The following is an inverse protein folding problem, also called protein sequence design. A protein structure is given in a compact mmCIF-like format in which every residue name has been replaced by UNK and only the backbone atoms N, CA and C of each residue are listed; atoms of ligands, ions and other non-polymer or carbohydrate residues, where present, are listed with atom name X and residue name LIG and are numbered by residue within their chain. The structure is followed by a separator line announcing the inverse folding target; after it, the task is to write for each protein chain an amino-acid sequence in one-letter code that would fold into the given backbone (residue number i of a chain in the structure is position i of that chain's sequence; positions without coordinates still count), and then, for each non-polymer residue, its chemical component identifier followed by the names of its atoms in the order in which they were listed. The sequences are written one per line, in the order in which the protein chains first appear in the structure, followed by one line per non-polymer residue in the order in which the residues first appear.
data_IF_894165268107
#
_entry.id   IF_894165268107
#
_cell.length_a   1.000
_cell.length_b   1.000
_cell.length_c   1.000
_cell.angle_alpha   90.00
_cell.angle_beta   90.00
_cell.angle_gamma   90.00
#
_symmetry.space_group_name_H-M   'P 1'
#
loop_
_entity.id
_entity.type
_entity.pdbx_description
1 polymer ?
#
# COMPACT_ATOMS: atom_id res chain seq x y z
N UNK A 1 7.77 16.97 7.00
CA UNK A 1 6.30 17.35 7.54
C UNK A 1 5.26 16.19 7.68
N UNK A 2 5.23 16.07 8.83
CA UNK A 2 4.06 14.79 9.72
C UNK A 2 2.54 15.66 9.21
N UNK A 3 1.58 14.83 8.35
CA UNK A 3 0.52 14.85 8.15
C UNK A 3 -0.57 14.01 8.65
N UNK A 4 -0.59 13.80 9.90
CA UNK A 4 -1.68 13.07 10.77
C UNK A 4 -2.83 12.39 10.37
N UNK A 5 -2.34 11.25 11.04
CA UNK A 5 -3.17 9.97 10.46
C UNK A 5 -4.54 10.06 11.05
N UNK A 6 -5.68 10.34 10.70
CA UNK A 6 -6.94 10.64 10.75
C UNK A 6 -8.00 10.74 10.10
N UNK A 7 -8.03 10.04 9.25
CA UNK A 7 -9.13 9.09 8.83
C UNK A 7 -8.78 7.59 8.18
N UNK A 8 -9.29 6.77 9.23
CA UNK A 8 -9.56 5.34 9.45
C UNK A 8 -10.12 4.43 7.87
N UNK A 9 -10.87 5.40 7.43
CA UNK A 9 -12.00 4.70 6.16
C UNK A 9 -11.92 4.62 5.00
N UNK A 10 -11.69 5.74 4.56
CA UNK A 10 -11.69 6.56 3.22
C UNK A 10 -10.62 6.91 2.38
N UNK A 11 -9.35 7.17 3.04
CA UNK A 11 -8.19 7.92 2.26
C UNK A 11 -7.62 7.22 1.77
N UNK A 12 -6.91 5.88 1.22
CA UNK A 12 -6.24 4.97 0.57
C UNK A 12 -6.28 5.04 -0.59
N UNK A 13 -7.21 5.16 -0.86
CA UNK A 13 -7.83 4.73 -2.79
C UNK A 13 -7.72 5.96 -3.58
N UNK A 14 -7.61 7.40 -2.47
CA UNK A 14 -7.43 8.87 -3.39
C UNK A 14 -6.20 8.65 -3.04
N UNK A 15 -5.22 8.70 -2.61
CA UNK A 15 -3.79 9.14 -3.06
C UNK A 15 -3.36 8.28 -4.28
N UNK A 16 -3.97 7.33 -4.53
CA UNK A 16 -3.66 6.14 -5.66
C UNK A 16 -3.93 7.20 -7.14
N UNK A 17 -5.72 7.45 -7.05
CA UNK A 17 -5.89 7.99 -7.92
C UNK A 17 -5.71 9.64 -8.28
N UNK A 18 -5.45 10.44 -7.19
CA UNK A 18 -4.89 11.56 -7.32
C UNK A 18 -3.90 12.37 -7.25
N UNK A 19 -3.03 11.66 -6.64
CA UNK A 19 -1.83 12.10 -6.68
C UNK A 19 -0.53 11.60 -7.38
N UNK A 20 0.26 12.58 -7.67
CA UNK A 20 1.31 12.15 -8.98
C UNK A 20 1.85 10.64 -8.97
N UNK A 21 2.45 9.97 -9.35
CA UNK A 21 3.49 8.71 -9.66
C UNK A 21 4.02 8.80 -8.43
N UNK A 22 4.56 7.87 -7.64
CA UNK A 22 5.37 7.38 -6.92
C UNK A 22 4.80 6.35 -5.59
N UNK A 23 6.25 6.10 -4.70
CA UNK A 23 5.44 4.94 -3.57
C UNK A 23 5.03 5.53 -2.53
N UNK A 24 3.41 4.72 -2.36
CA UNK A 24 3.20 5.24 -1.07
C UNK A 24 3.73 4.31 0.25
N UNK A 25 3.96 5.03 1.35
CA UNK A 25 4.68 4.39 2.38
C UNK A 25 3.59 4.56 3.51
N UNK A 26 2.98 3.38 4.50
CA UNK A 26 1.76 3.39 5.54
C UNK A 26 2.88 2.83 6.56
N UNK A 27 2.36 3.35 7.64
CA UNK A 27 2.66 3.07 8.67
C UNK A 27 1.79 2.83 9.81
N UNK A 28 1.96 1.50 10.93
CA UNK A 28 0.90 0.28 10.86
C UNK A 28 2.06 0.07 12.27
N UNK A 29 0.34 -0.35 13.49
CA UNK A 29 1.08 -0.56 14.31
C UNK A 29 1.12 -2.22 15.04
N UNK A 30 0.67 -3.02 14.21
CA UNK A 30 1.14 -4.29 14.32
C UNK A 30 0.97 -5.10 13.11
N UNK A 31 1.46 -6.33 13.28
CA UNK A 31 1.17 -7.36 12.33
C UNK A 31 -0.23 -7.28 11.53
N UNK A 32 -0.97 -7.57 12.24
CA UNK A 32 -2.46 -7.71 12.46
C UNK A 32 -3.40 -6.52 11.96
N UNK A 33 -2.85 -5.71 11.97
CA UNK A 33 -3.41 -4.09 11.28
C UNK A 33 -2.91 -4.10 9.66
N UNK A 34 -1.43 -4.63 9.51
CA UNK A 34 -0.68 -4.53 8.26
C UNK A 34 -1.74 -5.29 7.65
N UNK A 35 -2.14 -6.90 7.67
CA UNK A 35 -2.43 -7.83 6.93
C UNK A 35 -3.88 -7.39 6.50
N UNK A 36 -4.85 -6.49 7.64
CA UNK A 36 -6.01 -6.07 7.50
C UNK A 36 -5.92 -5.08 6.29
N UNK A 37 -5.03 -3.90 6.85
CA UNK A 37 -5.16 -2.96 5.52
C UNK A 37 -4.93 -3.52 4.21
N UNK A 38 -4.30 -4.68 3.80
CA UNK A 38 -3.55 -5.03 2.73
C UNK A 38 -4.83 -6.12 2.07
N UNK A 39 -5.35 -6.72 3.02
CA UNK A 39 -6.90 -6.93 2.62
C UNK A 39 -7.78 -6.15 2.14
N UNK A 40 -8.28 -4.82 2.58
CA UNK A 40 -8.86 -3.91 2.36
C UNK A 40 -8.47 -3.51 1.06
N UNK A 41 -7.15 -2.78 1.11
CA UNK A 41 -6.59 -2.64 -0.09
C UNK A 41 -7.07 -3.47 -1.31
N UNK A 42 -6.33 -4.52 -1.25
CA UNK A 42 -7.10 -5.91 -2.12
C UNK A 42 -8.14 -5.89 -2.74
N UNK A 43 -9.29 -5.74 -2.04
CA UNK A 43 -10.74 -5.88 -2.48
C UNK A 43 -11.41 -3.71 -3.13
N UNK A 44 -10.62 -3.44 -2.42
CA UNK A 44 -11.01 -1.96 -2.97
C UNK A 44 -10.42 -1.76 -4.20
N UNK A 45 -9.07 -2.07 -4.88
CA UNK A 45 -8.62 -2.21 -5.93
C UNK A 45 -9.43 -3.00 -7.26
N UNK A 46 -9.96 -4.37 -7.01
CA UNK A 46 -10.90 -4.99 -7.35
C UNK A 46 -12.22 -4.38 -7.83
N UNK A 47 -12.32 -3.46 -7.09
CA UNK A 47 -13.71 -2.82 -7.70
C UNK A 47 -13.75 -1.21 -8.03
N UNK A 48 -12.20 -0.95 -8.32
CA UNK A 48 -12.09 0.38 -9.37
C UNK A 48 -12.35 -0.26 -10.68
N UNK A 49 -12.15 1.02 -11.69
CA UNK A 49 -12.71 0.60 -12.89
C UNK A 49 -11.30 -0.08 -13.84
N UNK A 50 -10.95 -0.61 -14.62
CA UNK A 50 -10.02 -1.44 -15.27
C UNK A 50 -9.18 -0.31 -15.62
N UNK A 51 -7.54 -0.71 -15.53
CA UNK A 51 -6.79 0.26 -15.86
C UNK A 51 -6.44 1.06 -14.49
N UNK A 52 -7.21 1.32 -13.56
CA UNK A 52 -6.84 1.66 -12.27
C UNK A 52 -6.58 0.76 -10.90
N UNK A 53 -6.04 -0.49 -11.85
CA UNK A 53 -5.33 -1.66 -10.87
C UNK A 53 -4.08 -1.87 -10.62
N UNK A 54 -3.19 -0.96 -10.80
CA UNK A 54 -1.58 -0.92 -11.25
C UNK A 54 -1.53 -0.38 -9.36
N UNK A 55 -1.86 -1.10 -8.61
CA UNK A 55 -1.04 -0.87 -7.00
C UNK A 55 -0.60 -2.60 -6.78
N UNK A 56 0.67 -2.41 -6.35
CA UNK A 56 1.66 -3.62 -5.47
C UNK A 56 1.42 -3.12 -4.30
N UNK A 57 0.38 -4.36 -3.51
CA UNK A 57 0.90 -3.77 -1.88
C UNK A 57 1.84 -5.08 -1.51
N UNK A 58 2.99 -4.41 -0.70
CA UNK A 58 4.16 -4.81 -0.25
C UNK A 58 4.47 -5.04 1.15
N UNK A 59 3.66 -5.31 2.10
CA UNK A 59 3.26 -5.87 3.65
C UNK A 59 4.97 -5.88 3.94
N UNK A 60 5.95 -5.28 5.31
CA UNK A 60 6.73 -5.66 5.61
C UNK A 60 6.81 -5.47 7.65
N UNK A 61 7.23 -6.25 7.33
CA UNK A 61 7.24 -6.84 9.35
C UNK A 61 7.98 -7.08 10.36
N UNK A 62 8.61 -7.45 11.26
CA UNK A 62 9.79 -7.87 11.77
C UNK A 62 9.79 -9.54 11.87
N UNK A 63 8.72 -10.40 12.05
CA UNK A 63 8.77 -11.30 11.82
C UNK A 63 8.39 -12.13 10.48
N UNK A 64 8.54 -11.13 9.08
CA UNK A 64 8.78 -12.03 8.15
C UNK A 64 10.10 -12.26 8.17
N UNK A 65 10.47 -13.19 6.79
CA UNK A 65 12.03 -13.85 6.18
C UNK A 65 12.82 -12.87 5.42
N UNK A 66 13.73 -12.68 6.25
CA UNK A 66 14.50 -11.15 5.17
C UNK A 66 14.45 -11.21 3.42
N UNK A 67 14.14 -12.46 2.70
CA UNK A 67 14.07 -12.67 1.08
C UNK A 67 12.53 -11.76 0.99
N UNK A 68 11.72 -12.04 2.34
CA UNK A 68 10.66 -10.96 2.17
C UNK A 68 10.30 -9.47 2.39
N UNK A 69 11.33 -9.25 3.24
CA UNK A 69 11.08 -8.21 3.30
C UNK A 69 11.90 -7.12 2.56
N UNK A 70 13.19 -8.12 1.76
CA UNK A 70 13.98 -6.64 0.43
C UNK A 70 12.89 -6.65 -0.27
N UNK A 71 11.70 -7.25 -0.66
CA UNK A 71 10.57 -6.57 -1.48
C UNK A 71 10.07 -5.25 -1.41
N UNK A 72 10.12 -4.66 -0.04
CA UNK A 72 9.78 -3.81 -0.05
C UNK A 72 11.15 -2.61 -0.53
N UNK A 73 12.20 -3.03 -1.00
CA UNK A 73 13.23 -2.01 -1.13
C UNK A 73 13.52 -2.23 -3.15
N UNK A 74 12.82 -3.84 -3.74
CA UNK A 74 12.33 -3.76 -4.68
C UNK A 74 11.65 -2.68 -6.01
N UNK A 75 11.91 -2.12 -6.80
CA UNK A 75 11.49 -0.87 -7.61
C UNK A 75 10.00 -1.76 -8.45
N UNK A 76 9.27 -0.98 -8.01
CA UNK A 76 7.63 -1.38 -8.61
C UNK A 76 7.37 -1.85 -9.95
N UNK A 77 6.87 -2.29 -10.96
CA UNK A 77 7.15 -2.35 -12.01
C UNK A 77 6.86 -1.36 -13.21
N UNK A 78 6.60 -1.48 -14.31
CA UNK A 78 6.60 -0.24 -14.60
C UNK A 78 4.87 0.10 -14.93
N UNK A 79 4.34 1.04 -14.61
CA UNK A 79 2.60 1.86 -14.26
C UNK A 79 1.92 1.34 -13.13
N UNK A 80 3.13 0.78 -12.29
CA UNK A 80 2.58 0.15 -10.82
C UNK A 80 2.84 0.92 -9.72
N UNK A 81 1.96 1.57 -9.17
CA UNK A 81 2.23 1.88 -7.49
C UNK A 81 2.84 1.45 -6.48
N UNK A 82 3.59 1.62 -5.93
CA UNK A 82 4.41 0.42 -4.57
C UNK A 82 3.68 1.37 -3.86
N UNK A 83 2.66 -0.01 -2.60
CA UNK A 83 2.04 0.70 -1.13
C UNK A 83 3.04 -0.31 -0.09
N UNK A 84 3.69 0.38 0.63
CA UNK A 84 4.73 -0.39 1.50
C UNK A 84 4.04 -0.50 2.85
#
# INVERSE_FOLDING_TARGET
IQRQIGKYHMAHTCIHLEEASGDILAFLTGQEEIESVERLVHERIRQLPDGSQNLLTVPIYASLPSEQQMNAFKPAPSGFRKVI
#
